data_IF_506543663149
#
_entry.id   IF_506543663149
#
_cell.length_a   1.000
_cell.length_b   1.000
_cell.length_c   1.000
_cell.angle_alpha   90.00
_cell.angle_beta   90.00
_cell.angle_gamma   90.00
#
_symmetry.space_group_name_H-M   'P 1'
#
loop_
_entity.id
_entity.type
_entity.pdbx_description
1 polymer ?
#
# COMPACT_ATOMS: atom_id res chain seq x y z
N UNK A 1 -8.07 -13.34 -3.34
CA UNK A 1 -8.09 -12.07 -4.72
C UNK A 1 -7.28 -10.74 -4.94
N UNK A 2 -7.01 -10.06 -3.58
CA UNK A 2 -6.30 -8.85 -3.39
C UNK A 2 -4.89 -9.48 -3.90
N UNK A 3 -4.46 -10.39 -3.66
CA UNK A 3 -2.79 -10.64 -3.72
C UNK A 3 -2.97 -11.48 -5.16
N UNK A 4 -3.91 -11.91 -5.94
CA UNK A 4 -3.73 -11.67 -7.71
C UNK A 4 -3.87 -10.75 -7.76
N UNK A 5 -4.31 -9.56 -7.50
CA UNK A 5 -4.81 -8.30 -8.21
C UNK A 5 -3.45 -7.91 -7.78
N UNK A 6 -2.92 -7.59 -6.96
CA UNK A 6 -1.74 -6.56 -6.42
C UNK A 6 -0.39 -7.67 -7.41
N UNK A 7 -0.40 -8.66 -7.60
CA UNK A 7 0.68 -9.83 -8.67
C UNK A 7 0.58 -9.28 -10.12
N UNK A 8 -0.90 -8.78 -10.36
CA UNK A 8 -1.05 -8.46 -12.16
C UNK A 8 -0.75 -6.91 -11.84
N UNK A 9 -1.11 -6.37 -11.23
CA UNK A 9 -0.70 -4.82 -10.57
C UNK A 9 0.63 -4.63 -10.81
N UNK A 10 1.67 -4.95 -10.43
CA UNK A 10 2.94 -5.23 -10.05
C UNK A 10 3.72 -5.49 -11.89
N UNK A 11 2.98 -6.71 -12.58
CA UNK A 11 3.09 -7.18 -13.77
C UNK A 11 2.92 -5.99 -14.91
N UNK A 12 1.62 -5.05 -14.65
CA UNK A 12 1.12 -4.18 -15.44
C UNK A 12 2.34 -3.33 -15.71
N UNK A 13 2.47 -3.15 -14.67
CA UNK A 13 3.54 -1.78 -14.23
C UNK A 13 4.79 -2.30 -14.82
N UNK A 14 5.09 -3.33 -14.77
CA UNK A 14 6.43 -4.51 -15.38
C UNK A 14 6.45 -3.98 -16.94
N UNK A 15 4.93 -4.68 -17.74
CA UNK A 15 5.00 -4.27 -19.27
C UNK A 15 4.86 -3.04 -19.56
N UNK A 16 4.45 -2.10 -18.92
CA UNK A 16 4.57 -0.95 -19.42
C UNK A 16 5.83 -0.13 -19.39
N UNK A 17 6.88 -0.79 -18.18
CA UNK A 17 8.10 -0.34 -18.17
C UNK A 17 9.03 -0.71 -19.65
N UNK A 18 8.99 -1.88 -19.86
CA UNK A 18 8.98 -2.40 -20.55
C UNK A 18 9.15 -2.20 -22.63
N UNK A 19 7.22 -1.46 -22.60
CA UNK A 19 6.79 -1.30 -23.41
C UNK A 19 7.00 0.45 -24.11
N UNK A 20 7.83 1.10 -22.87
CA UNK A 20 8.12 2.27 -23.29
C UNK A 20 9.47 2.59 -23.45
N UNK A 21 10.46 1.70 -22.73
CA UNK A 21 11.82 1.08 -23.09
C UNK A 21 11.71 0.59 -24.75
N UNK A 22 10.77 -0.19 -25.17
CA UNK A 22 11.51 -0.62 -26.76
C UNK A 22 10.43 0.96 -27.39
N UNK A 23 9.59 1.77 -27.02
CA UNK A 23 9.26 2.84 -27.94
C UNK A 23 9.63 4.01 -27.62
N UNK A 24 11.31 4.14 -26.97
CA UNK A 24 11.97 5.39 -26.82
C UNK A 24 13.68 5.25 -26.62
N UNK A 25 13.54 3.62 -26.75
CA UNK A 25 15.26 3.19 -26.76
C UNK A 25 16.06 3.33 -25.79
N UNK A 26 15.40 3.77 -24.21
CA UNK A 26 15.95 3.81 -23.60
C UNK A 26 16.47 2.80 -22.93
N UNK A 27 17.47 2.64 -22.84
CA UNK A 27 17.94 0.78 -22.07
C UNK A 27 17.34 1.24 -20.46
N UNK A 28 16.11 0.63 -20.07
CA UNK A 28 16.42 1.08 -18.18
C UNK A 28 16.59 -0.37 -17.67
N UNK A 29 16.61 -0.29 -16.12
CA UNK A 29 16.57 -1.22 -15.44
C UNK A 29 15.15 -1.88 -15.48
N UNK A 30 15.62 -3.48 -15.51
CA UNK A 30 13.95 -4.35 -14.57
C UNK A 30 13.77 -3.25 -13.50
N UNK A 31 12.21 -3.40 -13.18
CA UNK A 31 11.76 -2.68 -12.07
C UNK A 31 12.59 -3.26 -10.97
N UNK A 32 13.04 -2.54 -9.92
CA UNK A 32 13.13 -2.98 -8.21
C UNK A 32 14.75 -3.76 -8.53
N UNK A 33 15.33 -3.83 -9.77
CA UNK A 33 17.02 -4.20 -10.09
C UNK A 33 17.62 -3.02 -10.19
N UNK A 34 19.22 -2.96 -9.06
CA UNK A 34 19.88 -2.12 -9.33
C UNK A 34 21.04 -1.87 -10.14
N UNK A 35 20.73 -1.52 -11.05
CA UNK A 35 21.76 -1.64 -12.55
C UNK A 35 22.43 -0.17 -12.86
N UNK A 36 23.91 0.04 -12.58
CA UNK A 36 24.34 1.20 -12.35
C UNK A 36 24.62 1.37 -13.61
N UNK A 37 24.98 0.37 -14.91
CA UNK A 37 25.14 0.09 -16.24
C UNK A 37 23.71 0.67 -17.15
N UNK A 38 22.48 1.10 -17.15
CA UNK A 38 21.26 1.35 -17.20
C UNK A 38 21.09 2.89 -16.83
N UNK A 39 20.48 3.09 -17.90
CA UNK A 39 19.30 4.54 -17.26
C UNK A 39 18.17 4.88 -16.30
N UNK A 40 18.16 5.13 -15.28
CA UNK A 40 17.57 5.58 -14.04
C UNK A 40 16.97 6.78 -14.45
N UNK A 41 15.61 7.21 -14.84
CA UNK A 41 15.36 8.09 -15.24
C UNK A 41 14.15 8.33 -14.70
N UNK A 42 13.41 9.70 -14.65
CA UNK A 42 12.28 9.48 -13.66
C UNK A 42 10.88 8.93 -14.09
N UNK A 43 10.88 8.09 -14.61
CA UNK A 43 9.89 7.15 -15.60
C UNK A 43 10.20 5.87 -14.80
N UNK A 44 11.36 5.63 -15.00
CA UNK A 44 11.96 3.96 -14.50
C UNK A 44 12.03 4.46 -12.84
N UNK A 45 12.05 5.46 -11.86
CA UNK A 45 12.02 5.77 -11.08
C UNK A 45 10.42 5.86 -10.20
N UNK A 46 9.80 6.12 -10.90
CA UNK A 46 7.91 5.97 -10.80
C UNK A 46 7.24 4.94 -11.17
N UNK A 47 7.92 4.14 -11.99
CA UNK A 47 7.22 2.45 -12.07
C UNK A 47 7.71 2.05 -10.89
N UNK A 48 8.98 1.49 -10.26
CA UNK A 48 9.92 0.91 -9.55
C UNK A 48 9.58 1.95 -7.88
N UNK A 49 8.86 2.89 -7.83
CA UNK A 49 8.39 3.53 -6.47
C UNK A 49 6.73 2.43 -6.35
N UNK A 50 6.09 2.90 -7.62
CA UNK A 50 4.68 2.20 -7.64
C UNK A 50 4.71 0.88 -7.50
N UNK A 51 5.83 -0.01 -8.22
CA UNK A 51 5.64 -1.67 -7.41
C UNK A 51 6.26 -1.41 -6.35
N UNK A 52 6.90 -1.31 -5.41
CA UNK A 52 7.08 -0.91 -4.19
C UNK A 52 5.73 -0.48 -3.52
N UNK A 53 4.90 0.36 -3.79
CA UNK A 53 3.81 0.49 -2.89
C UNK A 53 2.46 -0.35 -3.70
N UNK A 54 2.75 -1.18 -4.54
CA UNK A 54 1.63 -2.61 -4.69
C UNK A 54 2.41 -3.24 -4.13
N UNK A 55 3.72 -3.79 -3.31
CA UNK A 55 3.91 -4.89 -3.00
C UNK A 55 3.71 -4.42 -1.15
N UNK A 56 3.84 -3.51 -0.96
CA UNK A 56 2.99 -2.70 0.47
C UNK A 56 1.65 -3.33 0.68
N UNK A 57 0.96 -3.37 -0.11
CA UNK A 57 -0.51 -3.79 0.18
C UNK A 57 -0.39 -5.16 0.50
N UNK A 58 0.40 -6.53 0.14
CA UNK A 58 0.29 -7.52 0.49
C UNK A 58 0.51 -7.78 1.95
N UNK A 59 1.19 -6.65 3.15
CA UNK A 59 1.30 -6.73 4.04
C UNK A 59 -0.05 -5.73 4.33
N UNK A 60 -0.74 -4.63 4.07
CA UNK A 60 -1.54 -3.62 4.41
C UNK A 60 -3.23 -4.32 4.78
N UNK A 61 -3.31 -4.71 3.48
CA UNK A 61 -4.63 -5.23 3.38
C UNK A 61 -5.26 -6.31 4.49
N UNK A 62 -4.07 -7.31 4.62
CA UNK A 62 -4.58 -8.37 5.92
C UNK A 62 -4.57 -7.75 7.12
N UNK A 63 -3.63 -6.59 7.23
CA UNK A 63 -3.88 -5.72 9.17
C UNK A 63 -4.96 -4.77 8.82
N UNK A 64 -5.30 -4.50 7.80
CA UNK A 64 -6.74 -3.50 8.02
C UNK A 64 -8.05 -4.16 8.09
N UNK A 65 -7.48 -5.66 7.29
CA UNK A 65 -8.97 -6.52 7.80
C UNK A 65 -9.31 -7.15 9.22
N UNK A 66 -8.04 -7.36 9.63
CA UNK A 66 -7.87 -7.65 11.39
C UNK A 66 -8.32 -6.16 12.19
N UNK A 67 -7.83 -5.22 11.43
CA UNK A 67 -8.06 -3.82 12.37
C UNK A 67 -9.39 -4.04 12.04
N UNK A 68 -10.26 -3.62 11.28
CA UNK A 68 -11.48 -4.03 11.18
C UNK A 68 -12.61 -4.50 12.10
N UNK A 69 -11.79 -6.42 12.07
CA UNK A 69 -12.76 -7.49 13.08
C UNK A 69 -12.42 -6.58 14.34
N UNK A 70 -10.90 -6.03 14.83
CA UNK A 70 -11.15 -5.88 15.81
C UNK A 70 -11.72 -4.82 16.40
N UNK A 71 -12.10 -3.48 15.62
CA UNK A 71 -13.06 -2.36 15.82
C UNK A 71 -14.68 -2.84 16.39
N UNK A 72 -15.31 -3.76 14.95
CA UNK A 72 -16.05 -4.45 15.49
C UNK A 72 -16.36 -5.12 16.61
N UNK A 73 -15.24 -5.48 17.20
CA UNK A 73 -15.16 -6.19 18.49
C UNK A 73 -15.31 -5.11 19.80
N UNK A 74 -14.28 -4.03 19.67
CA UNK A 74 -13.92 -3.12 20.41
C UNK A 74 -15.39 -2.79 21.09
N UNK A 75 -16.33 -2.38 19.31
CA UNK A 75 -17.88 -1.58 19.89
C UNK A 75 -18.63 -2.29 20.37
N UNK A 76 -19.03 -3.72 19.98
CA UNK A 76 -19.48 -4.36 20.94
C UNK A 76 -19.44 -4.88 22.20
N UNK A 77 -17.92 -4.28 22.61
CA UNK A 77 -17.37 -4.60 24.23
C UNK A 77 -17.87 -2.92 24.90
N UNK A 78 -18.40 -2.29 23.92
CA UNK A 78 -18.56 -0.67 24.23
C UNK A 78 -17.30 0.02 24.83
N UNK A 79 -16.19 -0.17 24.12
CA UNK A 79 -14.81 0.81 23.95
C UNK A 79 -14.81 1.66 22.78
N UNK A 80 -15.30 1.28 21.67
CA UNK A 80 -15.09 2.41 20.73
C UNK A 80 -16.65 2.73 20.57
N UNK A 81 -17.16 3.83 19.57
CA UNK A 81 -18.55 3.98 18.82
C UNK A 81 -17.73 4.22 17.39
N UNK A 82 -18.48 3.83 16.56
CA UNK A 82 -18.13 4.21 15.12
C UNK A 82 -19.14 4.72 14.62
N UNK A 83 -19.48 6.00 13.78
CA UNK A 83 -20.55 6.85 13.19
C UNK A 83 -20.62 5.90 12.19
N UNK A 84 -21.97 6.20 11.03
CA UNK A 84 -22.01 6.05 10.13
C UNK A 84 -21.07 6.88 8.99
N UNK A 85 -20.57 5.86 8.54
CA UNK A 85 -19.42 6.55 7.57
C UNK A 85 -17.95 6.11 8.03
N UNK A 86 -18.00 6.29 9.44
CA UNK A 86 -16.55 5.88 9.50
C UNK A 86 -15.88 4.41 9.42
N UNK A 87 -14.11 4.57 9.69
CA UNK A 87 -14.22 3.37 9.31
C UNK A 87 -13.07 2.28 10.80
N UNK A 88 -13.45 1.10 10.60
CA UNK A 88 -13.60 0.10 12.13
C UNK A 88 -11.92 0.26 12.21
N UNK A 89 -11.58 0.27 10.95
CA UNK A 89 -9.77 -0.36 11.32
C UNK A 89 -8.86 1.12 11.80
N UNK A 90 -9.60 2.21 11.15
CA UNK A 90 -8.83 3.27 11.70
C UNK A 90 -9.40 3.36 13.61
N UNK A 91 -10.85 3.09 13.09
CA UNK A 91 -10.76 3.40 15.29
C UNK A 91 -10.23 2.41 16.15
N UNK A 92 -10.52 1.23 15.31
CA UNK A 92 -9.74 0.32 16.43
C UNK A 92 -8.45 0.54 16.78
N UNK A 93 -7.39 1.16 15.66
CA UNK A 93 -6.14 1.30 15.53
C UNK A 93 -5.48 2.75 16.27
N UNK A 94 -6.64 3.91 16.08
CA UNK A 94 -6.95 4.91 17.16
C UNK A 94 -6.89 4.16 19.07
N UNK A 95 -7.86 4.07 19.42
CA UNK A 95 -7.78 2.86 20.38
C UNK A 95 -6.94 2.28 21.20
N UNK A 96 -6.42 1.33 20.15
CA UNK A 96 -4.89 0.45 20.92
C UNK A 96 -3.83 1.32 21.43
N UNK A 97 -3.76 2.97 19.57
CA UNK A 97 -2.85 4.06 20.14
C UNK A 97 -2.95 4.54 21.56
N UNK A 98 -4.10 4.99 21.69
CA UNK A 98 -4.26 5.86 23.17
C UNK A 98 -4.30 5.10 24.52
N UNK A 99 -4.41 3.47 24.08
CA UNK A 99 -3.87 2.39 25.42
C UNK A 99 -2.37 2.34 25.44
N UNK A 100 -1.60 3.05 24.79
CA UNK A 100 -0.24 3.28 25.21
C UNK A 100 0.49 4.53 24.66
N UNK A 101 -0.61 5.43 25.14
CA UNK A 101 -0.20 6.74 25.23
C UNK A 101 0.25 7.29 24.21
N UNK A 102 0.30 6.87 22.54
CA UNK A 102 0.25 7.34 21.35
C UNK A 102 -0.62 8.43 20.72
N UNK A 103 -0.33 9.10 20.10
CA UNK A 103 -1.60 9.68 19.41
C UNK A 103 -1.38 9.55 17.90
N UNK A 104 -2.39 9.30 17.44
CA UNK A 104 -2.60 8.75 15.75
C UNK A 104 -2.13 9.55 15.05
N UNK A 105 -1.52 9.72 14.08
CA UNK A 105 -1.38 10.30 12.59
C UNK A 105 -2.72 10.92 12.37
N UNK A 106 -2.93 11.70 12.35
CA UNK A 106 -4.01 12.22 11.46
C UNK A 106 -4.16 11.97 10.02
N UNK A 107 -4.19 11.28 9.14
CA UNK A 107 -4.25 11.16 7.40
C UNK A 107 -4.76 12.74 7.11
N UNK A 108 -4.82 14.12 7.40
CA UNK A 108 -5.33 14.79 6.61
C UNK A 108 -4.78 14.55 5.17
N UNK A 109 -6.17 14.26 4.70
CA UNK A 109 -6.44 14.78 2.85
C UNK A 109 -6.47 16.45 2.38
#
# INVERSE_FOLDING_TARGET
>A
MYKQDIEKGIELLKLCSKLQSEKDGVDRPEPLVIDKSKVLDQFARDVSTSITYMSSLFKLIPMMENLTELGRKLEKEGKIEVSLGQDYSIAALNFVMSEHGMTPETTQE
#
